data_IF_443869110204
#
_entry.id   IF_443869110204
#
_cell.length_a   1.000
_cell.length_b   1.000
_cell.length_c   1.000
_cell.angle_alpha   90.00
_cell.angle_beta   90.00
_cell.angle_gamma   90.00
#
_symmetry.space_group_name_H-M   'P 1'
#
loop_
_entity.id
_entity.type
_entity.pdbx_description
1 polymer ?
#
# COMPACT_ATOMS: atom_id res chain seq x y z
N UNK A 1 -11.74 -12.38 -6.09
CA UNK A 1 -12.25 -10.66 -7.03
C UNK A 1 -13.10 -9.75 -5.87
N UNK A 2 -13.40 -9.91 -4.47
CA UNK A 2 -13.60 -9.13 -3.83
C UNK A 2 -12.58 -8.28 -2.92
N UNK A 3 -11.32 -9.04 -2.61
CA UNK A 3 -9.69 -8.58 -2.37
C UNK A 3 -9.45 -7.23 -3.05
N UNK A 4 -9.22 -7.22 -4.22
CA UNK A 4 -8.35 -6.20 -5.12
C UNK A 4 -9.62 -4.70 -5.30
N UNK A 5 -11.14 -5.05 -4.92
CA UNK A 5 -12.08 -4.08 -4.58
C UNK A 5 -12.04 -3.06 -3.55
N UNK A 6 -11.63 -4.13 -2.31
CA UNK A 6 -11.40 -3.54 -1.14
C UNK A 6 -10.21 -2.63 -1.00
N UNK A 7 -9.38 -3.66 -1.80
CA UNK A 7 -7.54 -2.62 -1.90
C UNK A 7 -7.90 -1.44 -2.97
N UNK A 8 -8.41 -1.57 -3.66
CA UNK A 8 -8.66 -0.27 -4.50
C UNK A 8 -9.52 0.88 -4.00
N UNK A 9 -10.35 0.77 -2.83
CA UNK A 9 -10.39 2.07 -2.28
C UNK A 9 -9.06 2.81 -1.37
N UNK A 10 -8.02 1.86 -1.11
CA UNK A 10 -7.18 2.33 -0.83
C UNK A 10 -6.30 2.89 -1.38
N UNK A 11 -6.80 3.38 -2.76
CA UNK A 11 -5.94 4.64 -3.41
C UNK A 11 -6.45 6.11 -3.53
N UNK A 12 -4.84 6.62 -2.92
CA UNK A 12 -4.55 8.28 -2.61
C UNK A 12 -4.63 7.95 -1.02
N UNK A 13 -4.88 6.90 -0.31
CA UNK A 13 -4.75 6.54 1.50
C UNK A 13 -3.20 6.48 1.90
N UNK A 14 -3.07 7.08 2.69
CA UNK A 14 -1.91 6.78 3.52
C UNK A 14 -1.97 5.10 3.91
N UNK A 15 -0.47 4.58 4.04
CA UNK A 15 -1.34 3.15 4.46
C UNK A 15 0.18 2.47 5.19
N UNK A 16 0.60 1.88 5.78
CA UNK A 16 1.54 1.13 6.20
C UNK A 16 2.01 -0.11 5.76
N UNK A 17 2.41 -0.54 4.71
CA UNK A 17 2.70 -2.15 3.87
C UNK A 17 4.02 -2.90 4.63
N UNK A 18 3.55 -4.03 5.41
CA UNK A 18 4.53 -4.54 5.52
C UNK A 18 4.54 -5.37 4.56
N UNK A 19 6.17 -5.78 4.29
CA UNK A 19 6.07 -6.92 3.26
C UNK A 19 7.87 -7.12 4.08
N UNK A 20 8.28 -8.65 3.83
CA UNK A 20 10.01 -9.11 4.08
C UNK A 20 10.33 -8.70 5.46
N UNK A 21 9.35 -8.51 6.85
CA UNK A 21 9.74 -8.12 7.80
C UNK A 21 9.98 -6.50 8.21
N UNK A 22 9.75 -5.79 6.43
CA UNK A 22 9.91 -4.28 6.32
C UNK A 22 8.91 -3.66 6.72
N UNK A 23 8.75 -2.48 7.02
CA UNK A 23 7.33 -1.80 7.28
C UNK A 23 7.72 -0.37 6.38
N UNK A 24 6.62 -0.29 5.27
CA UNK A 24 7.06 1.08 4.57
C UNK A 24 6.02 1.96 4.62
N UNK A 25 5.76 3.32 5.05
CA UNK A 25 4.72 4.31 5.11
C UNK A 25 4.81 4.92 3.73
N UNK A 26 3.79 4.67 3.22
CA UNK A 26 3.86 5.20 1.38
C UNK A 26 1.74 5.69 1.37
N UNK A 27 1.93 6.08 0.49
CA UNK A 27 0.57 6.60 -0.52
C UNK A 27 0.43 5.70 -1.43
N UNK A 28 -0.72 4.87 -1.66
CA UNK A 28 -1.05 4.41 -2.42
C UNK A 28 -1.65 4.77 -3.68
N UNK A 29 -1.06 4.89 -5.07
CA UNK A 29 -1.13 5.47 -6.04
C UNK A 29 -1.83 4.60 -6.98
N UNK A 30 -1.82 3.31 -7.07
CA UNK A 30 -2.24 2.97 -7.68
C UNK A 30 -2.55 1.11 -7.51
N UNK A 31 -3.95 0.54 -7.77
CA UNK A 31 -3.97 -1.22 -7.58
C UNK A 31 -3.95 -1.52 -9.07
N UNK A 32 -3.06 -2.85 -9.31
CA UNK A 32 -2.90 -3.60 -10.52
C UNK A 32 -3.37 -4.82 -9.95
N UNK A 33 -3.54 -5.92 -10.66
CA UNK A 33 -3.78 -6.76 -11.07
C UNK A 33 -2.79 -7.67 -9.44
N UNK A 34 -1.23 -7.45 -9.87
CA UNK A 34 -0.73 -8.25 -9.18
C UNK A 34 0.23 -7.35 -8.40
N UNK A 35 0.34 -6.23 -8.15
CA UNK A 35 0.92 -6.12 -7.61
C UNK A 35 0.16 -4.34 -7.29
N UNK A 36 0.75 -3.25 -6.46
CA UNK A 36 0.72 -2.20 -5.83
C UNK A 36 1.73 -1.22 -6.05
N UNK A 37 1.04 0.12 -6.77
CA UNK A 37 1.86 1.30 -6.86
C UNK A 37 1.72 1.88 -5.73
N UNK A 38 2.97 2.60 -4.57
CA UNK A 38 2.77 3.28 -4.18
C UNK A 38 4.15 4.52 -4.09
N UNK A 39 3.71 5.56 -3.30
CA UNK A 39 4.66 6.99 -3.25
C UNK A 39 5.17 6.70 -1.82
N UNK A 40 6.43 6.72 -1.79
CA UNK A 40 6.97 6.40 -0.15
C UNK A 40 7.08 8.29 0.34
N UNK A 41 6.46 7.98 1.64
CA UNK A 41 6.60 9.27 2.66
C UNK A 41 8.04 9.58 2.66
N UNK A 42 8.22 10.52 3.10
CA UNK A 42 9.14 10.80 3.02
C UNK A 42 10.34 11.30 1.41
N UNK A 43 10.29 10.45 0.68
CA UNK A 43 11.44 10.44 -0.19
C UNK A 43 10.56 10.93 -1.48
N UNK A 44 9.43 10.66 -1.28
CA UNK A 44 8.34 10.73 -2.91
C UNK A 44 8.66 9.80 -3.58
N UNK A 45 9.82 8.90 -3.90
CA UNK A 45 9.98 7.49 -4.41
C UNK A 45 9.03 6.89 -4.89
N UNK A 46 8.81 6.47 -6.40
CA UNK A 46 7.80 5.46 -6.24
C UNK A 46 8.03 4.07 -5.88
N UNK A 47 7.54 3.33 -5.08
CA UNK A 47 7.80 1.51 -4.95
C UNK A 47 6.94 0.70 -5.48
N UNK A 48 7.27 -0.55 -5.82
CA UNK A 48 6.12 -1.45 -6.14
C UNK A 48 6.30 -2.58 -5.51
N UNK A 49 4.65 -2.99 -5.11
CA UNK A 49 5.04 -4.37 -3.98
C UNK A 49 4.26 -4.90 -4.64
N UNK A 50 4.53 -6.37 -5.05
CA UNK A 50 4.13 -7.58 -5.44
C UNK A 50 2.98 -8.39 -4.39
N UNK A 51 1.99 -8.17 -4.55
CA UNK A 51 1.06 -9.21 -3.56
C UNK A 51 1.54 -10.10 -2.74
N UNK A 52 2.09 -11.14 -3.52
CA UNK A 52 3.17 -12.66 -3.03
C UNK A 52 3.97 -12.24 -1.65
N UNK A 53 4.64 -11.07 -1.60
CA UNK A 53 5.18 -10.41 -0.92
C UNK A 53 4.95 -9.57 0.25
N UNK A 54 3.43 -9.27 0.19
CA UNK A 54 2.76 -8.47 1.14
C UNK A 54 2.57 -8.96 2.18
N UNK A 55 3.15 -8.76 3.50
CA UNK A 55 2.64 -9.66 4.48
C UNK A 55 0.99 -9.42 5.25
N UNK A 56 0.99 -7.72 5.13
CA UNK A 56 -0.29 -7.44 5.86
C UNK A 56 -0.30 -5.64 5.37
N UNK A 57 -1.49 -4.90 5.09
CA UNK A 57 -1.58 -3.62 4.71
C UNK A 57 -2.30 -3.23 6.14
N UNK A 58 -1.71 -2.36 6.73
CA UNK A 58 -2.30 -1.11 7.78
C UNK A 58 -3.01 0.10 7.02
N UNK A 59 -4.28 0.62 7.06
CA UNK A 59 -4.84 1.62 7.40
C UNK A 59 -4.33 3.13 8.33
N UNK A 60 -3.67 3.94 8.17
CA UNK A 60 -3.45 5.21 8.98
C UNK A 60 -4.57 5.74 8.80
N UNK A 61 -5.84 5.52 9.81
CA UNK A 61 -6.48 6.29 10.12
C UNK A 61 -6.10 7.93 11.25
N UNK A 62 -6.70 8.87 10.10
CA UNK A 62 -6.07 10.73 10.87
C UNK A 62 -6.16 10.23 12.84
N UNK A 63 -5.83 10.26 13.13
CA UNK A 63 -5.80 10.26 14.98
C UNK A 63 -6.28 11.49 14.96
N UNK A 64 -7.90 11.44 15.39
CA UNK A 64 -8.80 12.78 15.80
C UNK A 64 -8.17 13.22 17.25
#
# INVERSE_FOLDING_TARGET
>A
MAFQHDLACLVNQKVIIHSNRCSFCVIISQVCPCYIRAIELGSGNIRYFNFDRIDYIEECLPQC
#
